data_IF_852109813869
#
_entry.id   IF_852109813869
#
_cell.length_a   1.000
_cell.length_b   1.000
_cell.length_c   1.000
_cell.angle_alpha   90.00
_cell.angle_beta   90.00
_cell.angle_gamma   90.00
#
_symmetry.space_group_name_H-M   'P 1'
#
loop_
_entity.id
_entity.type
_entity.pdbx_description
1 polymer ?
#
# COMPACT_ATOMS: atom_id res chain seq x y z
N UNK A 1 16.59 16.00 6.70
CA UNK A 1 17.47 15.36 7.63
C UNK A 1 17.45 14.38 8.41
N UNK A 2 16.55 15.18 10.20
CA UNK A 2 16.31 13.92 10.96
C UNK A 2 15.68 13.18 10.86
N UNK A 3 14.37 13.42 9.77
CA UNK A 3 13.19 12.97 9.87
C UNK A 3 13.29 11.73 8.54
N UNK A 4 14.51 12.24 7.95
CA UNK A 4 15.31 11.22 6.61
C UNK A 4 15.62 10.06 7.44
N UNK A 5 16.80 10.54 8.13
CA UNK A 5 17.69 9.61 8.60
C UNK A 5 16.70 8.39 9.07
N UNK A 6 15.68 8.79 9.87
CA UNK A 6 14.92 8.14 11.06
C UNK A 6 14.10 7.20 10.33
N UNK A 7 13.51 7.12 8.20
CA UNK A 7 12.98 6.36 7.58
C UNK A 7 14.05 5.49 7.30
N UNK A 8 15.00 5.68 7.03
CA UNK A 8 16.49 4.85 6.55
C UNK A 8 16.53 3.71 8.05
N UNK A 9 16.68 3.98 8.91
CA UNK A 9 16.61 3.22 10.51
C UNK A 9 15.35 2.34 10.43
N UNK A 10 14.39 2.74 10.29
CA UNK A 10 13.19 1.81 10.28
C UNK A 10 13.20 0.86 9.19
N UNK A 11 13.59 1.43 8.10
CA UNK A 11 13.50 -0.07 6.89
C UNK A 11 14.88 -0.70 7.57
N UNK A 12 16.21 -0.51 7.75
CA UNK A 12 17.16 -1.25 8.51
C UNK A 12 16.84 -1.93 9.85
N UNK A 13 15.79 -1.73 10.52
CA UNK A 13 15.38 -2.30 12.00
C UNK A 13 14.37 -3.08 11.05
N UNK A 14 13.46 -3.31 9.92
CA UNK A 14 12.88 -3.97 9.64
C UNK A 14 12.91 -4.74 8.93
N UNK A 15 14.00 -4.80 8.15
CA UNK A 15 15.09 -5.69 7.43
C UNK A 15 15.93 -6.57 8.26
N UNK A 16 16.01 -6.19 8.86
CA UNK A 16 16.80 -6.99 10.30
C UNK A 16 16.15 -7.60 11.37
N UNK A 17 14.65 -7.75 11.54
CA UNK A 17 13.77 -8.31 12.18
C UNK A 17 12.70 -9.58 11.26
N UNK A 18 13.40 -8.61 9.71
CA UNK A 18 12.45 -10.25 8.88
C UNK A 18 13.63 -10.95 8.52
N UNK A 19 14.88 -10.54 8.61
CA UNK A 19 15.98 -11.53 8.23
C UNK A 19 16.03 -12.70 9.57
N UNK A 20 16.20 -14.16 8.78
CA UNK A 20 16.62 -15.12 9.55
C UNK A 20 15.90 -15.63 11.18
N UNK A 21 15.01 -14.81 11.37
CA UNK A 21 13.61 -15.05 12.42
C UNK A 21 13.72 -16.38 13.42
N UNK A 22 14.72 -16.14 14.18
CA UNK A 22 14.56 -17.29 15.21
C UNK A 22 12.93 -18.34 14.77
N UNK A 23 12.24 -18.12 15.32
CA UNK A 23 10.97 -18.51 14.83
C UNK A 23 10.49 -17.84 13.56
N UNK A 24 9.80 -18.55 12.59
CA UNK A 24 9.91 -18.32 11.14
C UNK A 24 8.26 -18.76 11.11
N UNK A 25 7.56 -17.63 10.44
CA UNK A 25 5.98 -17.28 10.65
C UNK A 25 5.14 -17.24 11.53
N UNK A 26 6.06 -17.31 12.67
CA UNK A 26 5.52 -16.88 14.14
C UNK A 26 4.29 -15.36 14.25
N UNK A 27 3.72 -15.84 15.03
CA UNK A 27 2.28 -13.91 15.55
C UNK A 27 3.80 -12.66 15.27
N UNK A 28 4.59 -12.86 15.84
CA UNK A 28 5.97 -11.89 16.07
C UNK A 28 6.71 -11.40 14.57
N UNK A 29 6.98 -12.57 14.21
CA UNK A 29 7.77 -12.35 12.77
C UNK A 29 7.03 -11.94 11.65
N UNK A 30 5.70 -12.19 11.65
CA UNK A 30 4.40 -12.00 10.47
C UNK A 30 4.06 -10.22 11.14
N UNK A 31 4.34 -9.93 12.25
CA UNK A 31 3.69 -8.37 12.39
C UNK A 31 4.51 -7.18 11.67
N UNK A 32 5.94 -8.05 12.03
CA UNK A 32 7.55 -7.05 11.18
C UNK A 32 6.85 -7.22 10.02
N UNK A 33 6.60 -8.30 9.53
CA UNK A 33 6.67 -8.54 7.81
C UNK A 33 5.27 -7.78 7.64
N UNK A 34 4.55 -7.59 8.41
CA UNK A 34 2.90 -6.58 7.96
C UNK A 34 3.35 -5.28 8.36
N UNK A 35 4.17 -4.74 9.01
CA UNK A 35 4.58 -3.29 9.37
C UNK A 35 5.52 -3.11 7.89
N UNK A 36 6.57 -3.76 7.93
CA UNK A 36 7.18 -3.47 6.58
C UNK A 36 6.57 -3.40 5.12
N UNK A 37 5.42 -4.41 4.99
CA UNK A 37 4.71 -3.80 3.59
C UNK A 37 3.82 -2.43 3.83
N UNK A 38 3.23 -2.23 5.07
CA UNK A 38 2.47 -0.71 5.53
C UNK A 38 3.31 0.00 5.17
N UNK A 39 4.65 0.01 5.40
CA UNK A 39 5.75 1.19 5.02
C UNK A 39 6.33 1.38 3.55
N UNK A 40 6.26 0.22 3.18
CA UNK A 40 6.48 0.23 1.59
C UNK A 40 5.20 1.01 0.81
N UNK A 41 4.05 1.04 1.39
CA UNK A 41 2.84 1.43 0.84
C UNK A 41 3.13 2.67 0.90
N UNK A 42 3.07 3.34 2.29
CA UNK A 42 3.39 4.79 2.34
C UNK A 42 4.66 5.68 1.91
N UNK A 43 5.58 5.42 1.85
CA UNK A 43 7.01 5.68 2.15
C UNK A 43 8.15 4.78 1.72
N UNK A 44 8.58 5.26 0.57
CA UNK A 44 10.16 4.64 0.31
C UNK A 44 11.45 5.35 1.58
N UNK A 45 12.12 4.49 1.52
CA UNK A 45 13.31 4.74 2.09
C UNK A 45 14.19 6.10 0.90
N UNK A 46 14.73 7.37 1.52
CA UNK A 46 14.67 8.65 1.14
C UNK A 46 16.15 7.83 0.25
N UNK A 47 17.50 7.13 0.78
CA UNK A 47 18.06 7.06 0.17
C UNK A 47 18.66 5.98 -0.61
N UNK A 48 18.62 5.95 -1.81
CA UNK A 48 18.98 5.05 -3.12
C UNK A 48 19.89 3.45 -2.34
N UNK A 49 20.58 3.90 -1.88
CA UNK A 49 21.52 2.51 -1.25
C UNK A 49 20.73 1.29 0.02
N UNK A 50 19.77 2.13 0.56
CA UNK A 50 19.08 1.53 1.73
C UNK A 50 17.34 0.84 0.58
N UNK A 51 17.16 1.74 -0.26
CA UNK A 51 16.19 1.41 -1.03
C UNK A 51 16.44 0.20 -2.17
N UNK A 52 17.93 0.28 -2.55
CA UNK A 52 18.03 -1.35 -3.40
C UNK A 52 18.90 -2.55 -2.60
N UNK A 53 19.06 -2.04 -1.29
CA UNK A 53 18.89 -3.29 -0.28
C UNK A 53 17.58 -4.16 0.21
N UNK A 54 17.06 -2.82 0.28
CA UNK A 54 15.25 -3.40 0.83
C UNK A 54 14.56 -4.33 -0.98
N UNK A 55 14.59 -3.78 -1.89
CA UNK A 55 14.33 -4.48 -2.96
C UNK A 55 14.77 -6.19 -3.32
N UNK A 56 16.48 -5.47 -2.54
CA UNK A 56 17.04 -7.00 -2.96
C UNK A 56 16.13 -8.18 -1.32
N UNK A 57 16.45 -7.41 -0.41
CA UNK A 57 15.61 -8.59 0.42
C UNK A 57 14.43 -9.04 0.68
N UNK A 58 13.13 -7.61 0.16
CA UNK A 58 11.72 -8.28 -0.93
C UNK A 58 12.34 -9.36 -1.69
N UNK A 59 12.81 -9.24 -2.59
CA UNK A 59 12.76 -10.23 -3.89
C UNK A 59 13.50 -11.75 -3.14
N UNK A 60 14.21 -11.28 -2.50
CA UNK A 60 14.64 -12.72 -2.26
C UNK A 60 13.95 -13.82 -1.19
N UNK A 61 13.39 -12.75 -0.02
CA UNK A 61 11.95 -13.55 0.28
C UNK A 61 10.95 -13.98 -0.33
N UNK A 62 10.91 -12.96 -1.32
CA UNK A 62 9.33 -13.57 -2.68
C UNK A 62 9.82 -14.85 -2.95
N UNK A 63 10.64 -15.31 -3.02
CA UNK A 63 11.13 -16.63 -3.97
C UNK A 63 10.46 -17.67 -2.89
N UNK A 64 10.44 -17.52 -1.78
CA UNK A 64 9.17 -18.68 -1.46
C UNK A 64 7.81 -19.14 -1.75
N UNK A 65 6.95 -19.45 -2.04
CA UNK A 65 5.66 -19.16 -2.47
C UNK A 65 4.87 -19.83 -1.41
N UNK A 66 5.37 -20.58 -0.50
CA UNK A 66 4.58 -21.97 0.40
C UNK A 66 4.22 -20.30 1.55
N UNK A 67 4.92 -20.08 2.30
CA UNK A 67 5.28 -19.80 3.41
C UNK A 67 4.09 -18.08 3.45
N UNK A 68 3.81 -17.81 4.47
CA UNK A 68 3.13 -16.29 4.87
C UNK A 68 4.40 -15.26 4.62
N UNK A 69 6.14 -15.38 4.99
CA UNK A 69 6.59 -14.40 5.02
C UNK A 69 7.17 -14.10 3.34
N UNK A 70 6.79 -15.32 3.04
CA UNK A 70 7.19 -15.05 1.36
C UNK A 70 6.00 -14.34 0.61
N UNK A 71 4.60 -14.42 1.02
CA UNK A 71 3.52 -14.16 0.67
C UNK A 71 3.58 -12.96 1.33
N UNK A 72 3.74 -12.21 2.47
CA UNK A 72 4.35 -10.75 2.93
C UNK A 72 5.45 -10.15 1.93
N UNK A 73 6.38 -10.52 1.58
CA UNK A 73 7.48 -9.91 0.94
C UNK A 73 6.71 -10.03 -0.87
N UNK A 74 6.04 -10.80 -0.91
CA UNK A 74 5.92 -10.69 -2.77
C UNK A 74 4.52 -8.98 -2.16
N UNK A 75 3.86 -8.98 -1.44
CA UNK A 75 2.94 -8.35 -1.27
C UNK A 75 3.15 -6.99 -0.90
N UNK A 76 4.91 -6.84 -0.21
CA UNK A 76 5.43 -5.74 0.54
C UNK A 76 6.28 -5.04 -1.38
N UNK A 77 7.20 -6.00 -1.94
CA UNK A 77 7.25 -5.54 -3.38
C UNK A 77 6.85 -5.05 -4.26
N UNK A 78 5.26 -5.71 -4.23
CA UNK A 78 3.98 -4.78 -4.93
C UNK A 78 4.28 -3.83 -4.82
N UNK A 79 3.94 -3.47 -2.99
CA UNK A 79 3.65 -1.78 -2.55
C UNK A 79 4.93 -0.93 -3.19
N UNK A 80 5.82 -1.80 -2.98
CA UNK A 80 6.96 -0.47 -3.35
C UNK A 80 7.39 -0.22 -4.57
N UNK A 81 6.88 -0.89 -5.65
CA UNK A 81 6.77 -0.21 -7.14
C UNK A 81 5.41 0.42 -7.57
N UNK A 82 4.74 0.48 -6.71
CA UNK A 82 3.38 0.58 -6.66
C UNK A 82 3.69 2.65 -5.84
N UNK A 83 4.20 2.15 -5.06
CA UNK A 83 4.95 3.57 -4.17
C UNK A 83 5.87 4.86 -5.31
N UNK A 84 6.88 3.37 -5.86
CA UNK A 84 7.82 4.04 -6.71
C UNK A 84 7.01 4.97 -7.65
N UNK A 85 5.99 4.39 -8.21
CA UNK A 85 4.94 5.22 -9.16
C UNK A 85 4.61 6.24 -9.02
N UNK A 86 4.44 6.20 -7.86
CA UNK A 86 3.17 7.74 -7.48
C UNK A 86 3.86 8.23 -6.74
N UNK A 87 3.05 10.11 -6.52
CA UNK A 87 4.23 11.07 -6.28
C UNK A 87 3.61 10.67 -4.55
N UNK A 88 4.07 11.56 -4.14
CA UNK A 88 4.32 11.55 -2.36
C UNK A 88 2.79 12.04 -1.69
N UNK A 89 2.38 11.10 -1.31
CA UNK A 89 1.39 11.27 -0.42
C UNK A 89 0.74 12.58 0.56
N UNK A 90 0.34 13.53 0.73
CA UNK A 90 0.28 14.59 1.62
C UNK A 90 -0.25 13.87 3.12
N UNK A 91 -1.29 13.08 2.73
CA UNK A 91 -2.06 12.93 4.68
C UNK A 91 -1.08 11.35 4.83
N UNK A 92 -0.74 10.83 5.72
CA UNK A 92 -0.91 9.93 6.82
C UNK A 92 -2.11 8.76 6.46
N UNK A 93 -1.96 7.05 5.92
CA UNK A 93 -2.87 6.49 5.78
C UNK A 93 -3.80 6.78 6.81
N UNK A 94 -5.30 6.17 6.60
CA UNK A 94 -6.42 6.15 7.32
C UNK A 94 -6.16 4.28 7.91
N UNK A 95 -7.04 4.63 8.89
CA UNK A 95 -7.22 3.25 9.73
C UNK A 95 -7.80 2.23 8.74
N UNK A 96 -8.26 2.12 7.82
CA UNK A 96 -8.89 1.56 7.01
C UNK A 96 -7.77 1.32 6.17
N UNK A 97 -6.92 1.62 5.29
CA UNK A 97 -6.12 1.80 4.86
C UNK A 97 -4.89 0.56 5.58
N UNK A 98 -4.17 0.89 6.44
CA UNK A 98 -3.75 -0.05 7.42
C UNK A 98 -4.21 -1.16 7.72
N UNK A 99 -5.30 -1.26 8.32
CA UNK A 99 -5.63 -2.75 8.61
C UNK A 99 -5.91 -3.25 6.75
N UNK A 100 -6.46 -2.67 6.14
CA UNK A 100 -6.57 -3.31 4.84
C UNK A 100 -4.68 -4.21 4.04
N UNK A 101 -4.08 -3.25 4.57
CA UNK A 101 -2.53 -3.29 4.00
C UNK A 101 -2.27 -4.61 4.77
N UNK A 102 -2.13 -4.30 6.08
CA UNK A 102 -1.23 -5.56 6.75
C UNK A 102 -2.23 -6.76 6.83
N UNK A 103 -3.35 -6.75 6.34
CA UNK A 103 -3.93 -8.03 6.46
C UNK A 103 -3.93 -8.36 4.59
N UNK A 104 -3.06 -7.87 4.00
CA UNK A 104 -3.26 -8.14 2.75
C UNK A 104 -4.82 -8.01 1.92
N UNK A 105 -5.63 -7.28 2.16
CA UNK A 105 -6.91 -7.37 1.55
C UNK A 105 -7.15 -5.97 0.81
N UNK A 106 -8.11 -5.56 -0.21
CA UNK A 106 -8.43 -4.87 -0.61
C UNK A 106 -9.37 -3.81 0.24
N UNK A 107 -9.55 -2.93 -0.09
CA UNK A 107 -10.52 -1.70 0.10
C UNK A 107 -12.08 -1.67 -0.51
N UNK A 108 -12.82 -2.13 0.13
CA UNK A 108 -14.21 -1.79 -0.24
C UNK A 108 -15.00 -0.64 0.25
N UNK A 109 -15.03 -0.21 -0.94
CA UNK A 109 -16.28 1.25 -0.57
C UNK A 109 -17.36 1.58 -1.39
N UNK A 110 -18.24 2.32 -0.82
CA UNK A 110 -19.53 2.35 -1.66
C UNK A 110 -19.59 4.01 -2.10
N UNK A 111 -19.57 4.09 -3.31
CA UNK A 111 -19.43 5.65 -4.22
C UNK A 111 -20.99 5.49 -4.52
N UNK A 112 -21.28 6.10 -4.10
CA UNK A 112 -23.08 7.05 -4.05
C UNK A 112 -22.85 8.08 -5.47
N UNK A 113 -24.18 7.62 -6.43
CA UNK A 113 -24.70 8.57 -7.68
C UNK A 113 -25.58 9.51 -7.68
N UNK A 114 -25.76 10.49 -8.53
CA UNK A 114 -26.77 12.08 -8.42
C UNK A 114 -28.21 11.21 -8.74
N UNK A 115 -27.93 9.31 -8.99
CA UNK A 115 -29.26 8.75 -9.34
C UNK A 115 -29.92 8.16 -7.87
N UNK A 116 -29.22 8.23 -6.82
CA UNK A 116 -29.78 7.96 -5.34
C UNK A 116 -29.15 6.26 -5.38
N UNK A 117 -27.97 5.57 -6.87
CA UNK A 117 -27.92 4.74 -6.73
C UNK A 117 -26.65 4.06 -6.08
N UNK A 118 -26.23 3.38 -5.29
CA UNK A 118 -24.46 3.22 -4.98
C UNK A 118 -24.07 2.21 -5.61
N UNK A 119 -22.82 1.93 -5.49
CA UNK A 119 -21.62 0.83 -6.58
C UNK A 119 -20.41 0.77 -5.25
N UNK A 120 -20.62 -0.89 -4.85
CA UNK A 120 -19.62 -1.05 -4.18
C UNK A 120 -17.97 -1.22 -5.27
N UNK A 121 -16.93 -0.79 -4.74
CA UNK A 121 -16.04 -0.82 -5.24
C UNK A 121 -14.79 -1.57 -4.31
N UNK A 122 -13.91 -2.01 -5.05
CA UNK A 122 -12.79 -3.08 -4.66
C UNK A 122 -11.64 -1.89 -4.93
N UNK A 123 -10.45 -1.85 -4.36
CA UNK A 123 -9.21 -1.53 -4.87
C UNK A 123 -8.43 -1.57 -4.06
N UNK A 124 -6.66 -1.35 -3.95
CA UNK A 124 -5.44 -1.31 -3.41
C UNK A 124 -5.35 -0.37 -2.36
N UNK A 125 -5.23 -0.52 -1.05
CA UNK A 125 -5.27 0.71 0.28
C UNK A 125 -4.20 1.79 -1.16
N UNK A 126 -3.46 1.30 -1.49
CA UNK A 126 -2.16 2.17 -1.88
C UNK A 126 -2.61 2.91 -3.61
N UNK A 127 -4.15 2.65 -3.67
CA UNK A 127 -4.47 3.10 -5.25
C UNK A 127 -4.70 4.70 -5.06
N UNK A 128 -4.65 5.51 -6.03
CA UNK A 128 -4.67 6.82 -6.08
C UNK A 128 -6.10 7.43 -6.25
N UNK A 129 -6.82 8.29 -6.26
CA UNK A 129 -8.05 8.99 -6.50
C UNK A 129 -8.61 8.84 -7.87
N UNK A 130 -7.42 8.73 -9.03
CA UNK A 130 -7.55 8.37 -9.95
C UNK A 130 -7.66 7.22 -10.72
N UNK A 131 -7.24 6.32 -10.36
CA UNK A 131 -7.02 4.80 -10.79
C UNK A 131 -8.61 4.27 -10.12
N UNK A 132 -8.74 4.86 -8.83
CA UNK A 132 -9.97 4.59 -8.11
C UNK A 132 -11.25 5.01 -9.44
N UNK A 133 -11.47 6.23 -9.54
CA UNK A 133 -11.96 6.99 -10.21
C UNK A 133 -12.12 6.26 -12.15
N UNK A 134 -11.12 5.68 -12.47
CA UNK A 134 -11.11 5.04 -13.33
C UNK A 134 -11.74 3.46 -13.06
N UNK A 135 -11.41 2.66 -12.00
CA UNK A 135 -12.19 1.63 -11.67
C UNK A 135 -13.91 1.79 -11.65
N UNK A 136 -14.39 3.07 -10.82
CA UNK A 136 -15.90 3.64 -10.76
C UNK A 136 -16.45 3.64 -12.61
N UNK A 137 -15.64 4.89 -13.35
CA UNK A 137 -16.01 4.94 -14.96
C UNK A 137 -16.60 3.37 -15.53
N UNK A 138 -15.65 2.05 -15.27
CA UNK A 138 -15.31 1.03 -16.03
C UNK A 138 -16.99 0.22 -15.35
N UNK A 139 -17.21 0.49 -14.19
CA UNK A 139 -17.67 -0.06 -13.46
C UNK A 139 -19.40 -0.21 -14.01
N UNK A 140 -19.44 1.52 -14.41
CA UNK A 140 -20.98 2.12 -14.62
C UNK A 140 -21.28 2.63 -16.26
N UNK A 141 -20.15 1.34 -16.98
CA UNK A 141 -19.69 1.85 -18.51
C UNK A 141 -19.77 3.27 -18.82
N UNK A 142 -19.37 4.14 -18.29
CA UNK A 142 -18.71 5.47 -19.18
C UNK A 142 -17.66 4.98 -19.83
N UNK A 143 -17.78 6.36 -20.99
CA UNK A 143 -16.97 6.34 -21.46
C UNK A 143 -14.93 7.05 -21.29
N UNK A 144 -14.23 6.45 -21.88
CA UNK A 144 -12.40 6.74 -21.04
C UNK A 144 -12.48 7.77 -20.94
N UNK A 145 -12.98 8.75 -21.97
CA UNK A 145 -13.05 10.39 -22.05
C UNK A 145 -13.73 10.97 -21.18
N UNK A 146 -14.25 10.53 -20.63
CA UNK A 146 -15.79 11.36 -19.83
C UNK A 146 -15.04 11.86 -18.49
N UNK A 147 -15.03 13.40 -18.97
CA UNK A 147 -14.24 14.11 -18.04
C UNK A 147 -15.51 13.87 -16.49
N UNK A 148 -15.31 13.30 -15.67
CA UNK A 148 -16.02 13.02 -14.15
C UNK A 148 -15.89 14.75 -13.91
N UNK A 149 -17.05 14.80 -13.44
CA UNK A 149 -17.45 16.55 -12.59
C UNK A 149 -17.46 15.86 -11.10
N UNK A 150 -16.42 16.56 -10.58
CA UNK A 150 -16.19 15.87 -9.10
C UNK A 150 -16.49 17.29 -8.57
N UNK A 151 -17.41 17.70 -8.67
CA UNK A 151 -18.05 18.61 -7.17
C UNK A 151 -17.57 17.92 -6.01
N UNK A 152 -17.10 18.88 -5.35
CA UNK A 152 -16.26 18.98 -3.95
C UNK A 152 -17.13 19.24 -3.19
N UNK A 153 -18.28 18.34 -2.58
CA UNK A 153 -19.04 18.67 -1.48
C UNK A 153 -19.34 17.82 -0.61
N UNK A 154 -18.24 16.52 -0.78
CA UNK A 154 -17.78 16.25 0.80
C UNK A 154 -16.40 16.72 1.40
N UNK A 155 -16.79 17.15 2.87
CA UNK A 155 -15.78 17.90 3.69
C UNK A 155 -14.41 17.13 3.65
N UNK A 156 -13.72 17.46 3.76
CA UNK A 156 -12.40 17.22 3.98
C UNK A 156 -12.29 16.34 5.04
N UNK A 157 -11.59 14.77 4.08
CA UNK A 157 -11.46 14.10 4.83
C UNK A 157 -11.03 13.15 2.90
N UNK A 158 -9.17 13.07 2.91
CA UNK A 158 -9.43 12.36 1.52
C UNK A 158 -8.09 11.00 2.33
N UNK A 159 -8.94 10.08 1.82
CA UNK A 159 -8.13 8.90 2.16
C UNK A 159 -6.65 8.57 1.41
#
# INVERSE_FOLDING_TARGET
>A
MRKESLLNELYLQLIKQTTDHPDPNSRVNLRHWALLSLACSVILPPQKVVRKYLIGHLKRCASDFITEEGKYARFAEKCFFKTQGTRRRQWPPSREEIVCTINRRPIYARFHFMDGQYHSVEFHPSSTSREVMEIVKKKIGLQENAQGRSDQQATSKTI
#
